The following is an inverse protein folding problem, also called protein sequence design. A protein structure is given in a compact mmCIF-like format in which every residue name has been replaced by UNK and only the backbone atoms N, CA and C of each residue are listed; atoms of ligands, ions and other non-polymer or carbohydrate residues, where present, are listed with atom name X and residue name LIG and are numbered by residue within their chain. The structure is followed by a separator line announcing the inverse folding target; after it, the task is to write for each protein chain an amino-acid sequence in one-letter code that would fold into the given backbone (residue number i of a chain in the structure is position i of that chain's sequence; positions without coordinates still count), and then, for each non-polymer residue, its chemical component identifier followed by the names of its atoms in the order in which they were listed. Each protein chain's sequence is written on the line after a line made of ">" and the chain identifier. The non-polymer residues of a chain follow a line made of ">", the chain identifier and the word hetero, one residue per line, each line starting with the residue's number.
data_IF_766679294875
#
_entry.id   IF_766679294875
#
_cell.length_a   1.000
_cell.length_b   1.000
_cell.length_c   1.000
_cell.angle_alpha   90.00
_cell.angle_beta   90.00
_cell.angle_gamma   90.00
#
_symmetry.space_group_name_H-M   'P 1'
#
loop_
_entity.id
_entity.type
_entity.pdbx_description
1 polymer ?
#
# COMPACT_ATOMS: atom_id res chain seq x y z
N UNK A 1 -7.83 15.94 -21.41
CA UNK A 1 -8.30 14.76 -21.61
C UNK A 1 -7.99 13.56 -19.93
N UNK A 2 -8.63 12.94 -20.03
CA UNK A 2 -8.28 12.19 -18.25
C UNK A 2 -7.47 11.32 -18.32
N UNK A 3 -6.66 10.77 -18.15
CA UNK A 3 -5.33 10.17 -17.95
C UNK A 3 -5.95 8.72 -17.46
N UNK A 4 -5.79 7.59 -18.45
CA UNK A 4 -6.32 6.22 -18.39
C UNK A 4 -5.97 5.48 -17.04
N UNK A 5 -6.58 5.34 -15.84
CA UNK A 5 -6.28 4.67 -14.88
C UNK A 5 -4.82 3.26 -14.87
N UNK A 6 -4.65 3.08 -15.51
CA UNK A 6 -3.63 2.12 -16.25
C UNK A 6 -2.31 3.08 -16.64
N UNK A 7 -1.96 3.92 -16.77
CA UNK A 7 -1.32 4.79 -16.83
C UNK A 7 -0.37 5.39 -15.47
N UNK A 8 -2.11 5.48 -14.74
CA UNK A 8 -1.58 6.05 -13.05
C UNK A 8 -0.75 5.04 -12.79
N UNK A 9 -1.26 3.68 -12.65
CA UNK A 9 -0.66 2.29 -12.34
C UNK A 9 0.78 2.39 -12.66
N UNK A 10 0.98 2.67 -14.25
CA UNK A 10 2.28 2.86 -14.70
C UNK A 10 3.16 3.31 -13.66
N UNK A 11 3.03 4.47 -13.23
CA UNK A 11 3.41 5.92 -13.21
C UNK A 11 4.00 4.82 -11.47
N UNK A 12 2.96 4.89 -11.31
CA UNK A 12 2.87 4.00 -9.76
C UNK A 12 4.12 3.17 -9.61
N UNK A 13 4.45 2.03 -10.47
CA UNK A 13 5.12 1.11 -10.66
C UNK A 13 6.60 1.45 -10.50
N UNK A 14 6.77 2.81 -11.41
CA UNK A 14 7.55 3.12 -12.08
C UNK A 14 8.47 4.36 -10.69
N UNK A 15 7.94 4.56 -10.04
CA UNK A 15 7.81 5.30 -9.00
C UNK A 15 8.37 4.27 -7.90
N UNK A 16 8.25 3.18 -7.52
CA UNK A 16 8.28 2.69 -6.22
C UNK A 16 9.41 1.30 -6.55
N UNK A 17 9.69 1.19 -8.03
CA UNK A 17 10.49 0.55 -8.86
C UNK A 17 12.04 1.60 -8.08
N UNK A 18 11.69 3.31 -8.64
CA UNK A 18 13.53 3.80 -7.95
C UNK A 18 13.37 3.90 -6.32
N UNK A 19 12.74 2.96 -5.56
CA UNK A 19 12.92 3.31 -4.32
C UNK A 19 12.62 1.90 -3.71
N UNK A 20 13.50 0.90 -3.86
CA UNK A 20 13.29 -0.24 -3.47
C UNK A 20 13.15 -0.68 -2.06
N UNK A 21 14.20 0.11 -1.14
CA UNK A 21 14.37 -0.02 0.27
C UNK A 21 13.55 0.94 1.03
N UNK A 22 12.66 2.27 0.52
CA UNK A 22 11.86 2.90 1.27
C UNK A 22 10.12 2.34 1.53
N UNK A 23 10.24 2.71 2.88
CA UNK A 23 9.10 2.00 3.31
C UNK A 23 8.06 2.94 2.86
N UNK A 24 7.02 2.74 2.33
CA UNK A 24 5.68 3.67 1.82
C UNK A 24 3.79 2.90 2.24
N UNK A 25 3.14 3.47 2.09
CA UNK A 25 1.53 3.28 2.43
C UNK A 25 1.25 4.32 1.35
N UNK A 26 -0.26 3.14 0.94
CA UNK A 26 -0.78 3.73 -0.50
C UNK A 26 -2.39 3.87 0.11
N UNK A 27 -2.64 5.08 -0.06
CA UNK A 27 -3.85 4.97 0.51
C UNK A 27 -5.26 4.98 -0.69
N UNK A 28 -6.34 3.75 -0.31
CA UNK A 28 -6.98 3.78 -2.17
C UNK A 28 -8.28 3.92 -1.11
N UNK A 29 -9.39 3.93 -1.72
CA UNK A 29 -10.69 4.81 -1.46
C UNK A 29 -11.74 3.53 -0.61
N UNK A 30 -11.55 2.39 -1.12
CA UNK A 30 -12.79 1.27 -0.82
C UNK A 30 -11.50 0.16 -0.31
N UNK A 31 -11.85 -0.71 0.24
CA UNK A 31 -11.47 -2.13 1.15
C UNK A 31 -11.34 -2.74 -0.40
N UNK A 32 -12.54 -2.62 -1.65
CA UNK A 32 -12.12 -3.59 -2.54
C UNK A 32 -10.76 -3.05 -3.27
N UNK A 33 -10.57 -1.40 -3.56
CA UNK A 33 -9.29 -1.47 -4.46
C UNK A 33 -7.99 -1.25 -3.64
N UNK A 34 -8.15 -1.14 -2.32
CA UNK A 34 -7.17 -1.84 -1.44
C UNK A 34 -6.46 -3.24 -1.71
N UNK A 35 -7.30 -3.98 -1.49
CA UNK A 35 -7.30 -5.73 -1.88
C UNK A 35 -6.92 -5.52 -3.41
N UNK A 36 -7.07 -5.23 -4.31
CA UNK A 36 -6.99 -5.12 -5.52
C UNK A 36 -5.37 -4.85 -6.12
N UNK A 37 -5.09 -3.53 -5.57
CA UNK A 37 -4.06 -2.58 -5.47
C UNK A 37 -2.95 -3.49 -4.65
N UNK A 38 -3.05 -4.28 -3.48
CA UNK A 38 -2.48 -4.88 -2.73
C UNK A 38 -1.62 -6.22 -3.79
N UNK A 39 -2.84 -6.58 -3.98
CA UNK A 39 -2.59 -7.84 -5.12
C UNK A 39 -1.73 -7.95 -6.42
N UNK A 40 -2.23 -6.82 -7.11
CA UNK A 40 -1.44 -6.42 -8.00
C UNK A 40 -0.15 -6.05 -8.38
N UNK A 41 0.71 -4.95 -6.90
CA UNK A 41 1.55 -5.35 -6.58
C UNK A 41 2.70 -6.59 -6.17
N UNK A 42 1.59 -7.07 -5.77
CA UNK A 42 2.51 -7.98 -5.50
C UNK A 42 2.86 -9.09 -6.66
N UNK A 43 1.71 -9.35 -7.56
CA UNK A 43 1.82 -10.13 -8.98
C UNK A 43 3.08 -9.48 -9.42
N UNK A 44 3.38 -7.91 -9.48
CA UNK A 44 4.65 -6.98 -9.86
C UNK A 44 5.79 -7.54 -9.26
N UNK A 45 5.92 -8.39 -7.79
CA UNK A 45 6.99 -8.29 -7.31
C UNK A 45 7.35 -7.58 -6.22
N UNK A 46 6.69 -6.73 -6.03
CA UNK A 46 6.35 -5.79 -4.68
C UNK A 46 5.81 -6.68 -3.47
N UNK A 47 6.73 -6.42 -2.18
CA UNK A 47 6.07 -6.81 -1.34
C UNK A 47 4.85 -6.12 -0.64
N UNK A 48 3.69 -6.27 -0.90
CA UNK A 48 2.76 -5.21 -0.30
C UNK A 48 1.32 -6.27 0.52
N UNK A 49 0.68 -5.41 1.53
CA UNK A 49 -0.13 -5.97 2.02
C UNK A 49 -1.17 -5.22 1.91
N UNK A 50 -2.51 -5.60 2.36
CA UNK A 50 -3.63 -4.61 2.73
C UNK A 50 -3.89 -4.57 3.82
N UNK A 51 -4.67 -3.49 4.42
CA UNK A 51 -4.71 -3.07 5.99
C UNK A 51 -5.99 -2.59 5.46
N UNK A 52 -7.08 -2.55 6.19
CA UNK A 52 -8.95 -2.18 6.57
C UNK A 52 -9.35 -2.79 7.22
N UNK A 53 -10.69 -2.09 7.48
CA UNK A 53 -11.30 -2.62 8.74
C UNK A 53 -12.31 -4.42 8.73
N UNK A 54 -12.64 -4.66 6.98
CA UNK A 54 -12.93 -5.88 6.82
C UNK A 54 -11.84 -6.94 7.10
N UNK A 55 -10.29 -6.43 7.70
CA UNK A 55 -9.50 -7.75 8.10
C UNK A 55 -10.12 -8.12 9.27
N UNK A 56 -9.49 -8.81 9.67
CA UNK A 56 -9.96 -9.26 11.35
C UNK A 56 -8.40 -8.68 12.09
N UNK A 57 -8.62 -8.95 13.11
CA UNK A 57 -7.56 -7.82 14.33
C UNK A 57 -6.35 -8.72 13.71
N UNK A 58 -6.35 -9.83 14.17
CA UNK A 58 -5.02 -10.92 14.12
C UNK A 58 -4.47 -10.15 13.06
N UNK A 59 -4.86 -10.63 11.66
CA UNK A 59 -4.68 -10.41 10.33
C UNK A 59 -3.62 -9.05 10.35
N UNK A 60 -4.83 -8.02 10.83
CA UNK A 60 -4.25 -6.77 10.61
C UNK A 60 -2.91 -6.04 11.73
N UNK A 61 -2.97 -7.13 12.74
CA UNK A 61 -2.09 -6.92 13.83
C UNK A 61 -0.42 -7.51 13.03
N UNK A 62 -0.72 -8.64 12.23
CA UNK A 62 0.25 -9.00 11.70
C UNK A 62 0.88 -8.42 10.65
N UNK A 63 -0.05 -7.92 9.84
CA UNK A 63 0.37 -6.74 8.44
C UNK A 63 1.06 -5.75 8.88
N UNK A 64 0.13 -5.31 9.80
CA UNK A 64 1.60 -4.08 10.81
C UNK A 64 2.36 -4.37 11.11
N UNK A 65 2.67 -5.39 11.83
CA UNK A 65 3.69 -5.36 12.68
C UNK A 65 5.41 -6.14 11.43
N UNK A 66 4.52 -7.01 10.17
CA UNK A 66 5.29 -7.15 8.86
C UNK A 66 6.24 -5.93 8.29
N UNK A 67 5.29 -4.62 8.49
CA UNK A 67 5.46 -3.29 8.35
C UNK A 67 6.27 -2.88 8.45
N UNK A 68 6.35 -2.76 10.11
CA UNK A 68 7.09 -2.30 11.39
C UNK A 68 8.23 -2.76 11.26
N UNK A 69 8.63 -3.84 11.21
CA UNK A 69 9.66 -4.54 11.16
C UNK A 69 10.39 -4.85 9.55
N UNK A 70 10.38 -4.26 9.08
CA UNK A 70 10.90 -4.04 7.25
C UNK A 70 10.64 -5.51 6.26
N UNK A 71 10.01 -6.06 7.07
CA UNK A 71 10.10 -7.54 6.12
C UNK A 71 8.84 -7.16 4.92
N UNK A 72 7.98 -6.46 4.88
CA UNK A 72 7.08 -5.94 3.97
C UNK A 72 7.20 -4.22 3.84
N UNK A 73 7.42 -3.80 2.57
CA UNK A 73 7.73 -2.69 2.37
C UNK A 73 6.81 -1.54 2.11
N UNK A 74 5.66 -2.09 1.70
CA UNK A 74 4.36 -1.16 1.61
C UNK A 74 2.91 -1.65 1.82
N UNK A 75 2.42 -1.05 2.43
CA UNK A 75 1.44 -1.40 3.35
C UNK A 75 -0.22 -0.44 2.09
N UNK A 76 -1.05 -0.83 1.73
CA UNK A 76 -2.14 -0.46 1.13
C UNK A 76 -3.36 -0.43 1.49
N UNK A 77 -4.35 0.84 2.19
CA UNK A 77 -5.09 1.11 3.33
C UNK A 77 -5.92 2.09 2.92
N UNK A 78 -7.06 1.72 3.49
CA UNK A 78 -8.66 2.82 3.25
C UNK A 78 -7.96 4.33 3.73
N UNK A 79 -8.18 5.53 3.38
CA UNK A 79 -8.01 6.62 3.85
C UNK A 79 -8.79 6.80 5.19
N UNK A 80 -10.08 6.34 5.38
CA UNK A 80 -11.01 5.73 6.36
C UNK A 80 -10.51 5.11 7.82
N UNK A 81 -9.64 4.54 7.28
CA UNK A 81 -8.94 3.74 8.53
C UNK A 81 -7.50 3.82 8.58
N UNK A 82 -7.11 5.09 9.75
CA UNK A 82 -5.96 5.10 9.86
C UNK A 82 -5.08 4.48 10.54
N UNK A 83 -3.89 4.31 10.37
CA UNK A 83 -2.87 3.43 11.03
C UNK A 83 -2.39 4.60 12.29
N UNK A 84 -2.33 3.88 13.52
CA UNK A 84 -1.46 4.56 13.94
C UNK A 84 -0.26 4.14 14.42
N UNK A 85 0.47 3.95 12.99
CA UNK A 85 2.29 3.48 12.46
C UNK A 85 2.83 4.71 12.78
N UNK A 86 3.91 4.61 13.80
CA UNK A 86 4.53 5.18 14.27
C UNK A 86 6.21 5.32 13.53
N UNK A 87 6.49 5.15 12.45
CA UNK A 87 7.34 4.65 11.61
C UNK A 87 8.53 5.57 11.07
N UNK A 88 9.55 5.58 11.24
CA UNK A 88 10.69 6.80 11.56
C UNK A 88 11.06 6.78 9.83
N UNK A 89 11.00 5.53 8.77
CA UNK A 89 11.59 5.36 7.33
C UNK A 89 10.63 5.43 6.62
N UNK A 90 9.04 5.73 6.80
CA UNK A 90 8.25 5.69 6.24
C UNK A 90 8.70 6.85 5.31
N UNK A 91 9.00 7.00 3.72
CA UNK A 91 9.51 8.11 2.97
C UNK A 91 8.41 8.50 2.12
N UNK A 92 7.23 7.25 1.63
CA UNK A 92 6.29 7.80 0.52
C UNK A 92 5.16 8.09 1.27
N UNK A 93 4.10 8.66 0.75
CA UNK A 93 2.62 8.08 1.38
C UNK A 93 1.64 8.34 -0.08
N UNK A 94 1.51 7.53 -0.79
CA UNK A 94 0.75 8.46 -1.96
C UNK A 94 -1.07 7.82 -1.38
N UNK A 95 -1.88 8.80 -2.32
CA UNK A 95 -3.57 8.74 -1.94
C UNK A 95 -3.72 8.37 -3.39
N UNK A 96 -4.29 7.00 -3.67
CA UNK A 96 -4.49 6.42 -5.07
C UNK A 96 -6.09 6.62 -5.24
N UNK A 97 -6.83 7.22 -6.03
CA UNK A 97 -8.02 7.41 -6.55
C UNK A 97 -8.09 6.53 -7.78
N UNK A 98 -7.48 4.83 -7.35
CA UNK A 98 -7.85 4.04 -8.36
C UNK A 98 -9.09 3.09 -8.43
#
# INVERSE_FOLDING_TARGET
>A
SVEPKRNSYSRLLTFLDKRPNDSGIIYCLSRKSVENMAADLTAEGFKALPYHAGLDKETRDKHQELFLQDEVKIIVATIAFGMGIDKSNVRTVIHAAL
#
